data_IF_599804342476
#
_entry.id   IF_599804342476
#
_cell.length_a   1.000
_cell.length_b   1.000
_cell.length_c   1.000
_cell.angle_alpha   90.00
_cell.angle_beta   90.00
_cell.angle_gamma   90.00
#
_symmetry.space_group_name_H-M   'P 1'
#
loop_
_entity.id
_entity.type
_entity.pdbx_description
1 polymer ?
#
# COMPACT_ATOMS: atom_id res chain seq x y z
N UNK A 1 -12.75 8.88 -21.43
CA UNK A 1 -12.34 9.66 -19.97
C UNK A 1 -12.19 8.96 -18.73
N UNK A 2 -10.80 8.43 -18.36
CA UNK A 2 -10.78 7.92 -17.36
C UNK A 2 -11.50 8.54 -15.77
N UNK A 3 -11.46 7.33 -14.74
CA UNK A 3 -12.08 8.08 -13.58
C UNK A 3 -11.23 9.04 -12.61
N UNK A 4 -10.07 8.94 -13.18
CA UNK A 4 -9.09 10.14 -12.36
C UNK A 4 -7.96 10.98 -13.54
N UNK A 5 -8.77 11.08 -14.22
CA UNK A 5 -8.40 12.12 -15.69
C UNK A 5 -8.07 13.73 -14.73
N UNK A 6 -6.97 14.01 -15.29
CA UNK A 6 -6.47 15.36 -14.56
C UNK A 6 -5.40 15.33 -13.01
N UNK A 7 -6.13 14.09 -12.78
CA UNK A 7 -5.28 13.90 -10.97
C UNK A 7 -3.81 13.42 -11.16
N UNK A 8 -3.23 13.82 -10.06
CA UNK A 8 -1.80 13.45 -9.64
C UNK A 8 -1.49 12.84 -8.47
N UNK A 9 -0.98 11.82 -8.70
CA UNK A 9 -1.07 10.04 -7.87
C UNK A 9 0.65 10.07 -6.98
N UNK A 10 0.82 10.14 -6.18
CA UNK A 10 2.28 9.60 -5.68
C UNK A 10 1.49 7.87 -4.76
N UNK A 11 2.63 7.16 -5.58
CA UNK A 11 2.45 6.00 -5.09
C UNK A 11 3.78 5.21 -4.38
N UNK A 12 4.04 4.69 -3.28
CA UNK A 12 4.79 4.64 -2.83
C UNK A 12 5.35 2.90 -2.82
N UNK A 13 6.59 2.48 -2.53
CA UNK A 13 6.87 1.24 -3.42
C UNK A 13 6.52 0.50 -3.94
N UNK A 14 6.33 1.11 -5.72
CA UNK A 14 5.57 0.98 -6.32
C UNK A 14 6.51 0.19 -8.02
N UNK A 15 7.79 -0.28 -6.92
CA UNK A 15 8.67 -1.13 -8.32
C UNK A 15 8.38 -2.67 -8.45
N UNK A 16 7.06 -3.16 -8.03
CA UNK A 16 6.89 -4.50 -7.44
C UNK A 16 5.71 -4.23 -7.04
N UNK A 17 4.91 -5.84 -7.09
CA UNK A 17 3.63 -6.06 -6.31
C UNK A 17 2.89 -5.19 -6.78
N UNK A 18 2.03 -5.23 -5.37
CA UNK A 18 0.68 -4.25 -5.08
C UNK A 18 0.99 -2.58 -5.79
N UNK A 19 1.93 -2.25 -5.27
CA UNK A 19 2.04 -0.65 -6.02
C UNK A 19 2.58 -0.50 -7.37
N UNK A 20 2.88 -1.54 -7.65
CA UNK A 20 2.94 -1.77 -9.20
C UNK A 20 2.35 -1.37 -9.89
N UNK A 21 1.11 -2.75 -9.81
CA UNK A 21 0.05 -2.72 -10.34
C UNK A 21 -1.18 -1.84 -9.97
N UNK A 22 -0.84 -0.82 -9.11
CA UNK A 22 -1.44 0.19 -8.57
C UNK A 22 -1.53 1.42 -9.15
N UNK A 23 0.14 1.70 -9.63
CA UNK A 23 0.65 2.70 -10.28
C UNK A 23 0.09 2.48 -12.20
N UNK A 24 0.52 1.58 -12.75
CA UNK A 24 0.14 1.24 -13.95
C UNK A 24 -1.95 1.17 -14.11
N UNK A 25 -2.53 1.21 -13.00
CA UNK A 25 -3.92 1.29 -13.02
C UNK A 25 -4.46 2.80 -12.85
N UNK A 26 -3.76 3.69 -11.64
CA UNK A 26 -3.80 4.51 -11.94
C UNK A 26 -3.61 5.42 -12.94
N UNK A 27 -2.56 5.22 -13.89
CA UNK A 27 -2.11 5.94 -14.77
C UNK A 27 -2.95 5.52 -16.04
N UNK A 28 -3.79 4.26 -16.19
CA UNK A 28 -4.52 4.19 -17.21
C UNK A 28 -5.97 4.89 -16.99
N UNK A 29 -6.21 4.75 -15.77
CA UNK A 29 -7.58 6.25 -15.56
C UNK A 29 -7.17 7.22 -16.16
N UNK A 30 -6.06 7.57 -16.27
CA UNK A 30 -6.03 8.75 -16.57
C UNK A 30 -5.30 9.45 -15.37
N UNK A 31 -4.68 9.43 -14.05
CA UNK A 31 -3.75 9.78 -13.72
C UNK A 31 -2.48 9.98 -13.96
N UNK A 32 -1.73 11.07 -13.95
CA UNK A 32 -0.27 11.01 -13.88
C UNK A 32 0.51 10.60 -12.55
N UNK A 33 1.15 9.74 -12.60
CA UNK A 33 1.77 8.85 -11.17
C UNK A 33 3.16 9.16 -11.27
N UNK A 34 3.32 9.64 -10.03
CA UNK A 34 4.94 9.63 -9.58
C UNK A 34 4.46 7.92 -8.78
N UNK A 35 5.72 7.37 -9.16
CA UNK A 35 5.90 6.27 -8.14
C UNK A 35 7.26 6.30 -7.53
N UNK A 36 7.23 5.78 -6.26
CA UNK A 36 8.97 5.33 -5.84
C UNK A 36 9.32 4.56 -5.17
N UNK A 37 10.14 3.86 -5.10
CA UNK A 37 11.34 3.03 -4.36
C UNK A 37 12.56 3.21 -4.32
N UNK A 38 13.15 1.89 -4.18
CA UNK A 38 14.85 1.99 -4.03
C UNK A 38 15.57 1.16 -4.96
N UNK A 39 14.59 0.68 -5.44
CA UNK A 39 15.63 -0.15 -7.03
C UNK A 39 15.04 0.59 -8.15
N UNK A 40 15.80 0.96 -8.88
CA UNK A 40 15.65 1.77 -10.38
C UNK A 40 15.55 0.74 -11.37
N UNK A 41 15.86 -0.56 -11.28
CA UNK A 41 15.86 -1.56 -12.68
C UNK A 41 14.39 -1.89 -12.57
N UNK A 42 13.93 -1.88 -11.30
CA UNK A 42 12.37 -2.52 -11.55
C UNK A 42 11.92 -0.84 -11.88
N UNK A 43 12.20 -0.12 -11.66
CA UNK A 43 11.59 0.46 -11.64
C UNK A 43 11.50 1.37 -13.25
N UNK A 44 12.26 0.76 -13.92
CA UNK A 44 12.24 0.89 -15.43
C UNK A 44 10.82 -0.07 -15.85
N UNK A 45 10.83 -0.79 -15.48
CA UNK A 45 10.01 -2.07 -16.17
C UNK A 45 8.77 -1.31 -15.73
N UNK A 46 8.39 -0.77 -14.40
CA UNK A 46 6.96 -0.33 -14.18
C UNK A 46 6.86 0.84 -14.90
N UNK A 47 7.88 1.61 -15.27
CA UNK A 47 7.89 2.96 -16.24
C UNK A 47 7.40 2.14 -17.89
N UNK A 48 7.87 1.57 -17.70
CA UNK A 48 7.76 0.63 -19.60
C UNK A 48 6.59 0.49 -19.51
N UNK A 49 5.67 -0.26 -18.33
CA UNK A 49 4.51 -0.88 -18.32
C UNK A 49 3.59 0.40 -18.46
N UNK A 50 3.66 1.26 -17.54
CA UNK A 50 2.65 2.33 -17.65
C UNK A 50 2.52 3.25 -19.03
N UNK A 51 4.01 3.54 -19.50
CA UNK A 51 3.79 3.56 -20.95
C UNK A 51 3.42 3.04 -22.05
N UNK A 52 3.29 1.47 -21.86
CA UNK A 52 2.44 0.90 -23.14
C UNK A 52 0.81 1.24 -22.54
N UNK A 53 0.34 1.32 -21.37
CA UNK A 53 -0.82 1.53 -21.28
C UNK A 53 -1.27 2.83 -21.86
N UNK A 54 -0.33 3.99 -22.10
CA UNK A 54 -0.17 5.29 -22.66
C UNK A 54 -0.37 6.37 -21.43
N UNK A 55 -0.22 5.71 -20.53
CA UNK A 55 -0.13 6.68 -19.41
C UNK A 55 0.91 7.57 -19.24
N UNK A 56 0.71 8.69 -17.68
CA UNK A 56 2.13 9.39 -17.49
C UNK A 56 2.60 8.84 -16.32
N UNK A 57 3.87 8.31 -16.04
CA UNK A 57 4.70 8.17 -14.72
C UNK A 57 5.84 8.74 -14.75
N UNK A 58 6.42 8.91 -13.30
CA UNK A 58 7.60 9.52 -12.98
C UNK A 58 8.15 8.87 -11.82
N UNK A 59 9.43 8.05 -12.52
CA UNK A 59 10.05 7.85 -11.10
C UNK A 59 10.97 8.16 -10.12
N UNK A 60 10.73 8.26 -8.85
CA UNK A 60 11.56 9.11 -7.82
C UNK A 60 12.28 8.17 -6.79
N UNK A 61 13.99 7.51 -6.56
CA UNK A 61 14.23 7.17 -6.00
C UNK A 61 13.79 7.52 -4.57
N UNK A 62 13.20 6.79 -3.48
CA UNK A 62 12.68 6.99 -2.04
C UNK A 62 12.91 6.16 -1.03
N UNK A 63 13.44 6.33 -0.01
CA UNK A 63 13.03 5.84 1.19
C UNK A 63 12.08 6.17 2.13
N UNK A 64 11.30 6.00 2.09
CA UNK A 64 10.00 6.12 2.97
C UNK A 64 10.12 6.53 4.59
N UNK A 65 11.22 6.04 4.74
CA UNK A 65 11.60 6.13 6.47
C UNK A 65 12.19 7.55 6.27
N UNK A 66 12.85 8.38 5.15
CA UNK A 66 13.79 9.49 5.09
C UNK A 66 12.52 10.74 4.85
N UNK A 67 12.59 11.46 5.95
CA UNK A 67 11.83 12.83 6.07
C UNK A 67 12.01 13.61 4.36
N UNK A 68 13.78 13.81 4.67
CA UNK A 68 14.09 14.46 3.47
C UNK A 68 13.69 14.24 1.72
N UNK A 69 13.80 12.91 1.90
CA UNK A 69 13.25 12.44 0.60
C UNK A 69 11.60 12.44 0.55
N UNK A 70 10.84 12.76 1.86
CA UNK A 70 9.32 13.07 0.94
C UNK A 70 9.31 14.05 0.75
N UNK A 71 9.82 15.60 1.38
CA UNK A 71 10.04 17.05 1.00
C UNK A 71 10.64 16.91 -0.67
N UNK A 72 11.68 16.07 -0.98
CA UNK A 72 11.97 16.14 -2.69
C UNK A 72 10.67 15.46 -3.23
N UNK A 73 10.16 14.15 -3.05
CA UNK A 73 9.54 13.85 -3.46
C UNK A 73 8.12 14.69 -3.84
N UNK A 74 7.45 15.14 -2.84
CA UNK A 74 6.54 16.09 -3.34
C UNK A 74 6.59 17.49 -3.93
N UNK A 75 8.41 17.76 -3.62
CA UNK A 75 8.30 19.08 -4.63
C UNK A 75 8.75 18.26 -5.94
N UNK A 76 9.40 17.75 -6.45
CA UNK A 76 9.26 16.86 -8.06
C UNK A 76 8.00 17.02 -8.73
N UNK A 77 6.81 15.49 -7.51
CA UNK A 77 5.62 15.87 -8.32
C UNK A 77 4.93 17.17 -8.30
N UNK A 78 5.07 18.39 -7.72
CA UNK A 78 4.50 19.67 -8.21
C UNK A 78 5.19 19.73 -9.28
N UNK A 79 6.48 20.18 -9.10
CA UNK A 79 7.29 20.59 -10.23
C UNK A 79 7.02 20.26 -11.63
N UNK A 80 6.84 18.84 -11.78
CA UNK A 80 6.52 17.99 -12.88
C UNK A 80 4.95 18.27 -13.45
N UNK A 81 4.11 17.70 -12.31
CA UNK A 81 2.34 17.76 -12.64
C UNK A 81 1.62 19.21 -11.70
N UNK A 82 2.45 19.83 -11.54
CA UNK A 82 1.74 20.38 -11.05
C UNK A 82 0.71 20.87 -9.55
N UNK A 83 0.42 19.45 -9.66
CA UNK A 83 -0.61 19.18 -8.37
C UNK A 83 0.32 17.83 -8.02
N UNK A 84 -1.16 17.60 -6.10
CA UNK A 84 -1.27 16.52 -5.60
C UNK A 84 -2.59 16.17 -5.08
N UNK A 85 -3.23 15.27 -5.82
CA UNK A 85 -4.53 14.73 -5.43
C UNK A 85 -4.74 13.41 -4.40
N UNK A 86 -4.17 12.23 -4.79
CA UNK A 86 -3.66 10.73 -4.88
C UNK A 86 -2.69 10.86 -3.65
N UNK A 87 -2.68 9.90 -2.93
CA UNK A 87 -1.41 9.28 -2.03
C UNK A 87 -1.95 7.90 -1.47
N UNK A 88 -1.36 7.14 -2.49
CA UNK A 88 -1.36 5.51 -1.79
C UNK A 88 0.30 5.54 -1.12
N UNK A 89 0.09 5.43 0.64
CA UNK A 89 1.47 4.40 0.84
C UNK A 89 1.39 3.18 1.12
N UNK A 90 1.96 2.72 0.24
CA UNK A 90 2.13 1.34 -0.10
C UNK A 90 3.38 0.70 0.22
N UNK A 91 4.64 1.26 0.58
CA UNK A 91 5.70 0.65 0.73
C UNK A 91 5.37 0.09 2.14
N UNK A 92 6.14 -1.10 2.88
CA UNK A 92 6.17 -1.96 3.90
C UNK A 92 7.14 -2.78 3.60
N UNK A 93 7.67 -3.39 4.54
CA UNK A 93 8.70 -4.71 5.16
C UNK A 93 7.37 -5.45 5.84
N UNK A 94 7.85 -6.74 5.81
CA UNK A 94 7.46 -7.85 6.54
C UNK A 94 8.43 -9.10 6.75
N UNK A 95 8.68 -9.49 7.95
CA UNK A 95 9.75 -10.49 8.56
C UNK A 95 8.72 -11.21 9.38
N UNK A 96 9.09 -12.75 9.77
CA UNK A 96 8.94 -13.26 10.51
C UNK A 96 9.69 -14.07 11.53
N UNK A 97 9.54 -13.38 12.82
CA UNK A 97 10.66 -13.83 14.10
C UNK A 97 10.02 -13.66 15.49
N UNK A 98 9.94 -14.64 15.86
CA UNK A 98 9.80 -14.81 17.31
C UNK A 98 10.01 -13.89 18.22
N UNK A 99 8.83 -13.32 18.81
CA UNK A 99 8.89 -11.74 20.28
C UNK A 99 10.05 -12.32 20.92
N UNK A 100 10.38 -13.36 21.18
CA UNK A 100 11.68 -13.31 22.59
C UNK A 100 12.77 -13.63 21.48
N UNK A 101 13.20 -13.52 20.11
CA UNK A 101 14.36 -13.30 19.28
C UNK A 101 14.11 -12.15 18.95
N UNK A 102 13.50 -11.54 18.33
CA UNK A 102 13.60 -10.11 18.09
C UNK A 102 14.12 -9.16 18.95
N UNK A 103 14.99 -8.72 17.95
CA UNK A 103 15.50 -7.24 18.95
C UNK A 103 15.16 -5.99 18.80
N UNK A 104 14.92 -5.09 19.57
CA UNK A 104 14.82 -3.56 19.65
C UNK A 104 15.09 -2.75 18.30
N UNK A 105 16.42 -3.45 17.56
CA UNK A 105 16.50 -3.02 16.23
C UNK A 105 15.85 -3.55 14.99
N UNK A 106 15.39 -4.82 15.32
CA UNK A 106 14.60 -5.21 14.29
C UNK A 106 13.28 -4.66 14.21
N UNK A 107 12.67 -4.46 14.94
CA UNK A 107 11.93 -3.76 15.68
C UNK A 107 11.31 -2.89 15.32
N UNK A 108 12.35 -1.61 15.09
CA UNK A 108 12.71 -0.02 15.00
C UNK A 108 13.03 -0.14 13.53
N UNK A 109 13.30 -1.15 12.68
CA UNK A 109 14.00 -1.12 11.14
C UNK A 109 12.42 -0.90 10.51
N UNK A 110 11.63 -2.40 10.97
CA UNK A 110 9.65 -2.20 10.50
C UNK A 110 9.20 -1.06 11.05
N UNK A 111 9.32 -0.65 11.88
CA UNK A 111 8.20 0.31 12.58
C UNK A 111 9.20 1.84 11.40
N UNK A 112 10.27 1.44 10.99
CA UNK A 112 10.44 3.04 10.53
C UNK A 112 9.97 3.21 9.11
N UNK A 113 9.64 2.31 8.47
CA UNK A 113 9.43 1.80 7.18
C UNK A 113 7.79 1.59 7.30
N UNK A 114 6.71 0.77 8.10
CA UNK A 114 5.28 0.96 8.03
C UNK A 114 4.91 1.89 8.76
N UNK A 115 5.77 2.27 9.42
CA UNK A 115 4.72 3.45 10.90
C UNK A 115 5.31 4.57 10.07
N UNK A 116 6.35 4.94 10.22
CA UNK A 116 6.70 6.79 9.94
C UNK A 116 7.08 6.71 8.42
N UNK A 117 7.08 5.89 8.12
CA UNK A 117 7.09 5.79 6.42
C UNK A 117 5.62 6.48 5.68
N UNK A 118 4.48 5.59 6.75
CA UNK A 118 3.37 6.38 6.20
C UNK A 118 2.48 6.97 6.75
N UNK A 119 3.40 7.48 8.22
CA UNK A 119 3.00 8.53 8.49
C UNK A 119 3.36 10.19 8.51
N UNK A 120 4.84 9.92 7.59
CA UNK A 120 5.64 10.81 6.85
C UNK A 120 4.54 11.20 6.14
N UNK A 121 4.24 10.22 4.54
CA UNK A 121 3.34 10.39 3.79
C UNK A 121 2.31 11.53 3.82
N UNK A 122 1.75 11.28 4.84
CA UNK A 122 0.78 12.01 5.51
C UNK A 122 0.75 13.27 5.74
N UNK A 123 1.94 13.81 6.42
CA UNK A 123 2.17 14.52 7.51
C UNK A 123 2.40 16.00 5.91
N UNK A 124 3.35 15.21 4.96
CA UNK A 124 4.02 16.33 3.88
C UNK A 124 3.07 16.25 2.68
N UNK A 125 2.33 15.14 2.40
CA UNK A 125 1.76 15.19 1.30
C UNK A 125 0.44 16.25 1.66
N UNK A 126 -0.37 15.95 2.95
CA UNK A 126 -1.64 16.77 3.24
C UNK A 126 -1.59 18.09 3.14
N UNK A 127 -0.58 19.07 3.74
CA UNK A 127 -0.62 20.20 3.40
C UNK A 127 -0.42 20.95 1.87
N UNK A 128 -0.36 20.01 0.95
CA UNK A 128 0.11 20.36 -0.20
C UNK A 128 -1.10 19.66 -1.30
N UNK A 129 -1.79 18.60 -0.81
CA UNK A 129 -2.92 18.07 -1.84
C UNK A 129 -3.94 18.96 -1.95
N UNK A 130 -4.62 19.08 -3.09
CA UNK A 130 -6.23 19.30 -3.30
C UNK A 130 -7.05 19.09 -2.57
N UNK A 131 -8.07 20.21 -2.31
CA UNK A 131 -9.18 19.82 -1.25
C UNK A 131 -10.02 18.46 -2.29
N UNK A 132 -10.66 17.63 -1.69
CA UNK A 132 -11.18 16.65 -2.46
C UNK A 132 -10.48 15.00 -2.95
N UNK A 133 -9.29 15.48 -2.21
CA UNK A 133 -8.65 14.32 -2.54
C UNK A 133 -8.35 12.99 -1.93
N UNK A 134 -7.55 12.37 -2.44
CA UNK A 134 -7.49 10.47 -1.21
C UNK A 134 -6.31 10.26 -0.78
N UNK A 135 -6.62 9.50 0.30
CA UNK A 135 -5.21 8.77 0.39
C UNK A 135 -5.38 7.60 1.10
N UNK A 136 -4.62 6.27 0.58
CA UNK A 136 -5.45 5.05 0.75
C UNK A 136 -3.40 4.36 1.45
N UNK A 137 -3.62 3.67 2.93
CA UNK A 137 -2.58 3.23 4.03
C UNK A 137 -2.81 1.76 3.37
N UNK A 138 -1.88 1.17 2.67
CA UNK A 138 -2.06 -0.47 2.75
C UNK A 138 -1.24 -1.08 4.20
N UNK A 139 -2.57 -0.92 4.58
CA UNK A 139 -2.14 -2.05 6.29
C UNK A 139 -1.78 -3.31 5.66
N UNK A 140 -2.57 -4.09 6.75
CA UNK A 140 -2.49 -5.77 6.33
C UNK A 140 -4.06 -6.33 7.63
N UNK A 141 -4.32 -7.79 6.99
CA UNK A 141 -5.63 -8.20 7.79
C UNK A 141 -4.44 -8.14 9.35
N UNK A 142 -3.31 -8.38 9.21
CA UNK A 142 -2.39 -8.49 10.46
C UNK A 142 -2.25 -7.27 11.26
N UNK A 143 -3.26 -6.01 10.95
CA UNK A 143 -3.09 -4.45 11.85
C UNK A 143 -4.61 -4.97 12.25
N UNK A 144 -5.40 -6.36 12.04
CA UNK A 144 -6.61 -6.49 13.05
C UNK A 144 -6.32 -7.99 13.24
N UNK A 145 -5.61 -9.14 13.06
CA UNK A 145 -5.65 -9.87 14.06
C UNK A 145 -3.85 -10.36 13.99
N UNK A 146 -3.80 -11.01 15.17
CA UNK A 146 -2.45 -11.56 15.32
C UNK A 146 -2.16 -12.82 14.22
N UNK A 147 -0.28 -12.64 13.86
CA UNK A 147 0.04 -13.69 13.78
C UNK A 147 1.21 -14.30 14.36
N UNK A 148 1.31 -15.76 14.49
CA UNK A 148 2.90 -16.02 15.46
C UNK A 148 3.75 -15.56 14.28
N UNK A 149 4.75 -15.57 15.21
CA UNK A 149 6.56 -14.97 14.60
C UNK A 149 6.10 -13.08 13.82
N UNK A 150 5.30 -12.86 14.12
CA UNK A 150 4.99 -11.34 13.20
C UNK A 150 4.66 -10.23 14.02
N UNK A 151 4.46 -10.35 15.30
CA UNK A 151 4.63 -9.26 16.43
C UNK A 151 4.98 -8.16 15.63
N UNK A 152 5.59 -7.66 15.53
CA UNK A 152 6.44 -6.34 14.99
C UNK A 152 5.80 -6.00 13.78
N UNK A 153 5.31 -6.83 13.04
CA UNK A 153 4.53 -6.58 11.85
C UNK A 153 3.08 -6.17 12.36
N UNK A 154 2.31 -7.33 12.96
CA UNK A 154 0.97 -6.77 13.19
C UNK A 154 0.75 -5.82 14.14
N UNK A 155 1.52 -5.25 14.94
CA UNK A 155 2.05 -3.77 15.67
C UNK A 155 2.22 -2.48 14.83
N UNK A 156 3.19 -2.97 13.84
CA UNK A 156 3.28 -1.92 12.73
C UNK A 156 1.96 -1.48 11.73
N UNK A 157 1.44 -2.88 11.64
CA UNK A 157 -0.14 -2.64 10.75
C UNK A 157 -1.20 -1.90 11.46
N UNK A 158 -1.42 -2.54 12.77
CA UNK A 158 -2.24 -1.38 13.88
C UNK A 158 -2.10 -0.56 14.01
N UNK A 159 -0.74 -0.07 14.42
CA UNK A 159 -0.59 1.49 14.29
C UNK A 159 -1.13 2.29 12.64
N UNK A 160 -0.84 1.95 11.58
CA UNK A 160 -1.32 2.41 10.29
C UNK A 160 -2.80 2.44 10.46
N UNK A 161 -3.13 1.33 10.52
CA UNK A 161 -4.56 1.50 11.11
C UNK A 161 -5.52 2.57 11.61
N UNK A 162 -5.09 2.66 13.08
CA UNK A 162 -5.54 3.43 14.20
C UNK A 162 -5.15 4.79 13.61
N UNK A 163 -4.11 5.28 12.80
CA UNK A 163 -3.86 6.79 12.35
C UNK A 163 -4.12 7.11 11.28
N UNK A 164 -4.91 6.07 10.24
CA UNK A 164 -5.68 6.24 9.42
C UNK A 164 -7.03 6.67 9.99
N UNK A 165 -7.14 6.33 10.63
CA UNK A 165 -8.85 7.11 11.49
C UNK A 165 -8.69 8.53 11.81
N UNK A 166 -7.58 8.75 12.82
CA UNK A 166 -7.62 9.85 12.99
C UNK A 166 -6.99 10.94 12.19
N UNK A 167 -6.37 10.89 11.36
CA UNK A 167 -6.18 11.48 9.81
C UNK A 167 -7.27 11.79 9.49
N UNK A 168 -7.85 10.87 9.17
CA UNK A 168 -9.08 10.88 8.26
C UNK A 168 -10.45 12.59 9.00
N UNK A 169 -10.06 12.01 10.60
CA UNK A 169 -11.05 13.37 11.08
C UNK A 169 -10.38 14.42 10.81
N UNK A 170 -8.79 14.44 11.06
CA UNK A 170 -8.31 16.18 10.76
C UNK A 170 -8.12 16.97 9.41
N UNK A 171 -8.66 16.18 9.11
CA UNK A 171 -9.27 16.80 7.13
C UNK A 171 -10.49 16.78 6.66
N UNK A 172 -11.66 15.94 7.33
CA UNK A 172 -12.52 15.86 6.96
C UNK A 172 -13.22 17.21 6.48
N UNK A 173 -12.94 18.81 6.65
CA UNK A 173 -13.75 19.82 6.51
C UNK A 173 -13.14 20.24 5.04
N UNK A 174 -11.67 19.82 4.61
CA UNK A 174 -10.76 19.58 3.43
C UNK A 174 -11.63 18.62 2.04
N UNK A 175 -12.63 17.63 2.65
CA UNK A 175 -13.19 16.52 1.90
C UNK A 175 -12.17 15.90 1.60
N UNK A 176 -10.71 15.31 2.21
CA UNK A 176 -9.70 14.52 1.80
C UNK A 176 -10.17 13.35 2.60
N UNK A 177 -10.61 11.84 1.80
CA UNK A 177 -10.67 11.02 2.58
C UNK A 177 -9.61 10.38 2.64
N UNK A 178 -9.05 9.96 3.68
CA UNK A 178 -8.37 8.35 4.22
C UNK A 178 -8.74 7.21 4.61
N UNK A 179 -8.50 6.24 3.97
CA UNK A 179 -8.68 5.27 4.06
C UNK A 179 -7.92 3.55 4.15
N UNK A 180 -7.71 2.93 5.00
CA UNK A 180 -7.36 1.73 5.16
C UNK A 180 -7.59 0.67 4.25
N UNK A 181 -6.76 0.38 3.63
CA UNK A 181 -7.11 -1.54 3.01
C UNK A 181 -6.19 -2.17 3.41
N UNK A 182 -6.85 -3.22 4.13
CA UNK A 182 -6.26 -4.39 4.72
C UNK A 182 -6.04 -5.80 3.59
N UNK A 183 -5.15 -6.16 3.15
CA UNK A 183 -4.50 -7.19 2.36
C UNK A 183 -4.96 -9.15 2.86
N UNK A 184 -5.49 -9.47 2.66
CA UNK A 184 -5.07 -11.07 2.82
C UNK A 184 -4.10 -11.63 2.55
N UNK A 185 -3.30 -12.25 1.78
CA UNK A 185 -2.51 -13.47 1.18
C UNK A 185 -2.66 -12.68 -0.06
N UNK A 186 -1.31 -11.96 -0.91
CA UNK A 186 -1.73 -11.36 -2.00
C UNK A 186 -0.32 -11.88 -2.43
N UNK A 187 -0.23 -12.68 -3.63
CA UNK A 187 0.48 -13.16 -4.26
C UNK A 187 2.07 -12.34 -4.96
N UNK A 188 2.63 -11.51 -4.12
CA UNK A 188 3.85 -10.93 -4.72
C UNK A 188 5.35 -10.97 -4.23
N UNK A 189 6.14 -10.79 -4.68
CA UNK A 189 7.82 -11.28 -3.91
C UNK A 189 7.77 -10.77 -2.72
N UNK A 190 6.90 -10.12 -2.04
CA UNK A 190 6.85 -10.37 -0.63
C UNK A 190 6.55 -10.87 0.30
N UNK A 191 6.03 -12.20 -0.21
CA UNK A 191 5.21 -13.64 0.07
C UNK A 191 6.13 -14.67 -0.74
N UNK A 192 7.00 -14.37 -1.25
CA UNK A 192 7.47 -15.77 -1.70
C UNK A 192 7.53 -15.76 -3.00
N UNK A 193 6.45 -15.18 -3.90
CA UNK A 193 6.39 -15.44 -5.57
C UNK A 193 7.86 -15.24 -6.16
N UNK A 194 8.00 -16.41 -6.95
CA UNK A 194 9.11 -16.47 -8.07
C UNK A 194 9.99 -16.91 -7.25
N UNK A 195 10.12 -17.31 -5.97
CA UNK A 195 10.96 -17.98 -4.87
C UNK A 195 11.14 -19.78 -4.99
N UNK A 196 12.12 -20.77 -4.57
CA UNK A 196 11.91 -22.20 -4.56
C UNK A 196 11.36 -22.70 -4.14
N UNK A 197 10.20 -23.45 -4.79
CA UNK A 197 8.96 -23.82 -4.04
C UNK A 197 7.51 -23.11 -3.46
N UNK A 198 7.76 -22.08 -4.55
CA UNK A 198 6.75 -20.72 -4.48
C UNK A 198 5.22 -21.42 -4.81
N UNK A 199 4.83 -22.85 -5.63
CA UNK A 199 4.14 -23.48 -6.01
C UNK A 199 3.63 -24.21 -4.80
N UNK A 200 3.76 -24.76 -3.95
CA UNK A 200 3.65 -25.16 -3.11
C UNK A 200 2.75 -24.64 -1.88
N UNK A 201 4.22 -23.20 -1.89
CA UNK A 201 3.83 -22.18 -0.46
C UNK A 201 2.25 -21.49 -1.13
N UNK A 202 2.17 -21.24 -2.36
CA UNK A 202 1.09 -21.20 -3.27
C UNK A 202 -0.39 -21.71 -2.75
N UNK A 203 -0.11 -22.89 -3.15
CA UNK A 203 -1.64 -23.92 -2.75
C UNK A 203 -1.55 -23.99 -1.34
N UNK A 204 -0.73 -23.97 -0.40
CA UNK A 204 -0.90 -23.47 0.87
C UNK A 204 -1.85 -22.82 1.56
N UNK A 205 -1.43 -21.32 0.86
CA UNK A 205 -2.19 -20.28 1.24
C UNK A 205 -3.51 -20.29 0.46
N UNK A 206 -3.62 -21.11 -0.91
CA UNK A 206 -5.12 -21.47 -1.45
C UNK A 206 -5.95 -22.08 -0.27
N UNK A 207 -5.79 -22.84 -0.11
CA UNK A 207 -6.22 -23.72 1.05
C UNK A 207 -6.53 -23.04 1.82
N UNK A 208 -5.94 -22.15 2.49
CA UNK A 208 -6.02 -21.47 4.11
C UNK A 208 -6.77 -20.15 3.74
N UNK A 209 -7.75 -20.23 2.36
CA UNK A 209 -7.95 -18.98 2.45
C UNK A 209 -9.53 -19.27 1.63
N UNK A 210 -10.58 -18.82 2.32
CA UNK A 210 -12.01 -19.65 2.16
C UNK A 210 -12.66 -19.28 0.91
N UNK A 211 -12.26 -18.34 -0.22
CA UNK A 211 -12.21 -18.63 -1.78
C UNK A 211 -11.37 -19.46 -2.50
N UNK A 212 -10.54 -20.09 -1.48
CA UNK A 212 -9.66 -21.55 -1.71
C UNK A 212 -8.80 -20.55 -3.40
N UNK A 213 -8.16 -19.44 -3.41
CA UNK A 213 -7.50 -18.75 -3.92
C UNK A 213 -6.66 -17.57 -3.21
N UNK A 214 -5.68 -17.76 -3.70
CA UNK A 214 -4.56 -16.22 -3.42
C UNK A 214 -5.02 -15.23 -4.29
N UNK A 215 -4.99 -13.78 -3.69
CA UNK A 215 -5.03 -13.08 -4.19
C UNK A 215 -4.15 -12.24 -4.80
N UNK A 216 -4.32 -11.73 -5.79
CA UNK A 216 -3.30 -10.83 -6.89
C UNK A 216 -2.98 -9.07 -6.78
N UNK A 217 -2.04 -8.68 -7.15
CA UNK A 217 -1.96 -7.07 -7.19
C UNK A 217 -3.17 -6.77 -7.87
N UNK A 218 -3.49 -7.03 -8.27
CA UNK A 218 -4.26 -6.45 -9.46
C UNK A 218 -5.82 -6.31 -8.70
N UNK A 219 -6.14 -7.25 -7.74
CA UNK A 219 -7.24 -7.19 -7.20
C UNK A 219 -7.16 -6.76 -5.64
N UNK A 220 -5.87 -5.71 -5.26
CA UNK A 220 -5.53 -4.42 -4.43
C UNK A 220 -5.65 -3.30 -5.23
N UNK A 221 -5.31 -3.11 -6.35
CA UNK A 221 -5.07 -1.82 -7.54
C UNK A 221 -6.45 -1.30 -7.85
N UNK A 222 -7.42 -2.37 -7.66
CA UNK A 222 -8.86 -1.97 -8.12
C UNK A 222 -9.71 -1.75 -7.21
N UNK A 223 -9.65 -2.30 -5.52
CA UNK A 223 -9.81 -2.07 -4.59
C UNK A 223 -9.30 0.07 -3.97
N UNK A 224 -7.83 0.08 -4.26
CA UNK A 224 -7.24 0.95 -4.30
C UNK A 224 -8.04 2.50 -5.01
N UNK A 225 -8.18 1.82 -6.34
CA UNK A 225 -8.88 2.62 -7.07
C UNK A 225 -10.35 3.46 -6.64
N UNK A 226 -10.96 2.03 -6.31
CA UNK A 226 -12.39 2.12 -5.46
C UNK A 226 -12.28 3.27 -4.28
N UNK A 227 -11.40 2.69 -3.37
CA UNK A 227 -10.97 4.11 -2.06
C UNK A 227 -10.43 5.44 -2.71
N UNK A 228 -9.83 5.32 -3.71
CA UNK A 228 -9.70 6.69 -4.71
C UNK A 228 -10.37 7.34 -4.97
N UNK A 229 -11.98 7.19 -5.67
CA UNK A 229 -12.84 7.43 -6.47
C UNK A 229 -14.00 7.79 -5.74
N UNK A 230 -14.12 6.97 -4.17
CA UNK A 230 -15.63 7.25 -3.61
C UNK A 230 -15.64 8.03 -2.98
N UNK A 231 -16.81 8.83 -2.84
CA UNK A 231 -16.93 10.20 -2.29
C UNK A 231 -17.59 10.21 -0.80
N UNK A 232 -18.21 9.53 -0.31
CA UNK A 232 -18.75 8.94 1.24
C UNK A 232 -18.32 7.63 2.01
N UNK A 233 -16.68 8.00 1.67
CA UNK A 233 -16.00 6.91 2.67
C UNK A 233 -14.75 7.32 3.49
N UNK A 234 -14.46 7.72 4.37
CA UNK A 234 -13.13 8.37 5.10
C UNK A 234 -13.08 7.58 6.82
N UNK A 235 -11.98 7.12 6.91
CA UNK A 235 -11.59 6.55 8.15
C UNK A 235 -11.66 5.26 8.58
N UNK A 236 -12.23 4.60 6.88
CA UNK A 236 -12.67 3.69 7.10
C UNK A 236 -11.81 2.08 6.59
N UNK A 237 -11.78 0.66 7.45
CA UNK A 237 -10.95 -0.72 7.17
C UNK A 237 -12.00 -1.12 6.24
N UNK A 238 -10.98 -1.80 4.62
CA UNK A 238 -11.69 -2.19 3.56
C UNK A 238 -10.94 -3.78 3.56
N UNK A 239 -11.46 -4.74 3.94
CA UNK A 239 -10.84 -6.12 3.96
C UNK A 239 -10.60 -6.61 2.56
N UNK A 240 -9.60 -6.86 1.79
CA UNK A 240 -9.95 -7.20 0.78
C UNK A 240 -8.91 -8.75 0.42
N UNK A 241 -8.93 -10.09 1.24
CA UNK A 241 -8.87 -11.13 1.56
C UNK A 241 -9.30 -12.74 1.40
N UNK A 242 -10.11 -12.41 0.49
CA UNK A 242 -10.54 -13.77 -0.06
C UNK A 242 -11.07 -14.46 1.10
N UNK A 243 -12.41 -13.47 2.18
CA UNK A 243 -12.73 -13.92 3.16
C UNK A 243 -12.16 -14.41 4.65
N UNK A 244 -10.77 -14.10 4.60
CA UNK A 244 -9.86 -15.02 5.39
C UNK A 244 -9.91 -14.03 7.08
N UNK A 245 -10.39 -13.07 6.71
CA UNK A 245 -10.88 -12.15 8.20
C UNK A 245 -12.17 -12.27 8.70
N UNK A 246 -13.56 -12.76 7.77
CA UNK A 246 -14.78 -13.03 8.20
C UNK A 246 -15.11 -14.68 8.64
N UNK A 247 -13.59 -15.73 8.26
CA UNK A 247 -13.71 -16.74 8.76
C UNK A 247 -12.99 -17.16 10.22
N UNK A 248 -12.42 -15.55 10.68
CA UNK A 248 -11.81 -15.85 12.16
C UNK A 248 -10.67 -16.91 12.51
N UNK A 249 -10.02 -17.86 11.30
CA UNK A 249 -9.72 -19.23 11.33
C UNK A 249 -8.24 -19.02 11.06
N UNK A 250 -7.50 -18.66 11.91
CA UNK A 250 -5.88 -18.71 11.85
C UNK A 250 -5.62 -20.49 11.56
N UNK A 251 -6.20 -21.08 10.44
CA UNK A 251 -5.13 -22.17 10.23
C UNK A 251 -5.87 -23.49 11.03
N UNK A 252 -7.35 -23.31 11.56
CA UNK A 252 -8.42 -24.53 11.97
C UNK A 252 -8.27 -25.19 11.14
N UNK A 253 -7.38 -26.62 10.78
CA UNK A 253 -7.74 -27.58 9.71
C UNK A 253 -9.19 -28.23 10.16
N UNK A 254 -9.81 -27.59 9.86
CA UNK A 254 -11.46 -28.69 9.23
C UNK A 254 -10.50 -29.95 8.74
N UNK A 255 -10.65 -31.03 10.22
CA UNK A 255 -10.43 -32.64 9.69
C UNK A 255 -11.68 -32.77 8.66
#
# INVERSE_FOLDING_TARGET
MGKLDQKVAIVTGATSGIGRETAILLSREGASVVFTGRNKDAAEETLSLISKEGGKGLFIKHDVANEDNWIEVIKNTKDHFGSLDILVNNAGQFFLKPIMETSLDDFNQICSVNIDGTWLGMKHCLPEMNDGGAIVNVSSLMGQMGLPDASGYCASKGAVTSMTKAAALEVADRNIKINALHPGVIWTPMVGAGSDGDNDLKSFFELETPLREVGLPKNMADAILFLCTTEYLTGSDLNVDGGRFADGAMGSNAS
#
